data_IF_596270620041
#
_entry.id   IF_596270620041
#
_cell.length_a   1.000
_cell.length_b   1.000
_cell.length_c   1.000
_cell.angle_alpha   90.00
_cell.angle_beta   90.00
_cell.angle_gamma   90.00
#
_symmetry.space_group_name_H-M   'P 1'
#
loop_
_entity.id
_entity.type
_entity.pdbx_description
1 polymer ?
#
# COMPACT_ATOMS: atom_id res chain seq x y z
N UNK A 1 16.14 42.33 58.00
CA UNK A 1 15.99 40.95 57.54
C UNK A 1 14.65 40.29 57.14
N UNK A 2 13.72 40.62 57.42
CA UNK A 2 12.44 40.11 57.27
C UNK A 2 11.80 41.18 56.30
N UNK A 3 11.78 42.22 56.23
CA UNK A 3 11.90 42.87 54.80
C UNK A 3 12.70 42.36 53.68
N UNK A 4 13.97 42.21 53.76
CA UNK A 4 14.25 41.75 52.41
C UNK A 4 13.79 40.80 52.26
N UNK A 5 13.21 39.87 53.27
CA UNK A 5 12.78 38.41 52.72
C UNK A 5 11.37 38.38 51.89
N UNK A 6 10.65 39.30 52.72
CA UNK A 6 9.75 39.99 52.03
C UNK A 6 9.68 40.54 50.95
N UNK A 7 10.16 40.93 50.31
CA UNK A 7 10.77 41.26 48.90
C UNK A 7 11.10 40.44 47.85
N UNK A 8 12.45 40.00 48.91
CA UNK A 8 12.33 38.08 47.80
C UNK A 8 11.40 37.27 47.44
N UNK A 9 10.65 37.29 48.40
CA UNK A 9 9.44 35.98 48.20
C UNK A 9 7.99 36.97 47.06
N UNK A 10 8.01 38.42 46.95
CA UNK A 10 6.85 39.23 46.58
C UNK A 10 7.92 38.95 44.57
N UNK A 11 8.97 39.08 44.66
CA UNK A 11 10.01 38.88 44.13
C UNK A 11 9.84 37.68 42.69
N UNK A 12 9.71 36.27 43.99
CA UNK A 12 9.45 35.24 42.58
C UNK A 12 8.03 35.01 42.94
N UNK A 13 6.98 35.50 43.14
CA UNK A 13 5.32 35.58 43.08
C UNK A 13 5.50 36.17 42.14
N UNK A 14 5.61 37.59 41.59
CA UNK A 14 5.60 38.12 40.28
C UNK A 14 6.30 37.15 39.46
N UNK A 15 7.40 36.72 39.34
CA UNK A 15 8.06 35.88 38.51
C UNK A 15 7.19 34.66 38.13
N UNK A 16 6.91 33.96 38.89
CA UNK A 16 5.61 32.73 38.72
C UNK A 16 4.59 33.39 38.01
N UNK A 17 3.98 34.45 38.04
CA UNK A 17 2.79 35.16 37.52
C UNK A 17 3.51 35.70 36.24
N UNK A 18 4.21 36.31 36.00
CA UNK A 18 4.83 36.47 34.59
C UNK A 18 4.77 35.46 33.94
N UNK A 19 5.40 34.09 34.30
CA UNK A 19 6.03 32.61 33.86
C UNK A 19 4.56 32.67 33.20
N UNK A 20 3.55 32.17 34.22
CA UNK A 20 2.01 32.03 33.81
C UNK A 20 1.50 32.58 32.73
N UNK A 21 1.62 34.00 32.86
CA UNK A 21 0.76 35.26 31.85
C UNK A 21 1.24 34.73 30.71
N UNK A 22 2.77 34.88 30.64
CA UNK A 22 3.49 34.59 29.17
C UNK A 22 2.81 33.51 28.58
N UNK A 23 2.62 31.68 29.51
CA UNK A 23 1.92 30.63 29.38
C UNK A 23 0.53 30.98 28.83
N UNK A 24 -0.26 31.24 29.31
CA UNK A 24 -1.29 32.31 28.83
C UNK A 24 -1.67 32.51 27.66
N UNK A 25 -0.75 33.34 27.31
CA UNK A 25 -0.83 34.96 26.10
C UNK A 25 0.25 33.38 24.78
N UNK A 26 1.07 32.73 24.95
CA UNK A 26 1.74 31.67 24.05
C UNK A 26 0.04 30.45 24.02
N UNK A 27 -0.70 30.33 24.69
CA UNK A 27 -1.46 29.30 24.72
C UNK A 27 -2.77 30.03 23.17
N UNK A 28 -2.97 31.61 23.82
CA UNK A 28 -3.75 32.11 23.06
C UNK A 28 -3.63 32.38 22.01
N UNK A 29 -2.41 32.74 21.52
CA UNK A 29 -1.47 32.92 20.03
C UNK A 29 -1.28 31.38 20.00
N UNK A 30 -1.51 29.76 20.11
CA UNK A 30 -1.72 28.99 19.78
C UNK A 30 -3.00 28.17 19.22
N UNK A 31 -4.31 29.48 20.01
CA UNK A 31 -5.37 28.72 19.54
C UNK A 31 -5.63 29.87 18.39
N UNK A 32 -5.08 30.90 18.25
CA UNK A 32 -5.77 31.79 16.60
C UNK A 32 -4.77 31.01 15.58
N UNK A 33 -3.80 30.53 16.13
CA UNK A 33 -3.54 29.51 14.81
C UNK A 33 -4.23 28.82 14.99
N UNK A 34 -4.83 28.05 15.27
CA UNK A 34 -5.63 26.45 15.22
C UNK A 34 -6.88 27.47 14.77
N UNK A 35 -7.47 27.99 15.20
CA UNK A 35 -8.88 28.76 14.28
C UNK A 35 -8.06 29.15 12.93
N UNK A 36 -7.22 29.92 13.24
CA UNK A 36 -6.94 30.30 11.02
C UNK A 36 -7.05 29.19 10.68
N UNK A 37 -6.34 28.04 11.11
CA UNK A 37 -6.07 26.88 10.43
C UNK A 37 -6.96 26.12 9.90
N UNK A 38 -8.51 26.11 11.01
CA UNK A 38 -9.36 25.10 11.18
C UNK A 38 -10.74 25.91 9.95
N UNK A 39 -10.48 27.37 9.74
CA UNK A 39 -11.07 28.11 8.97
C UNK A 39 -10.55 28.03 7.52
N UNK A 40 -9.33 27.82 7.36
CA UNK A 40 -8.61 27.48 5.98
C UNK A 40 -9.06 25.94 5.22
N UNK A 41 -8.85 25.12 6.50
CA UNK A 41 -9.65 23.88 6.09
C UNK A 41 -10.59 24.15 6.02
N UNK A 42 -11.89 24.45 6.73
CA UNK A 42 -13.09 24.44 6.07
C UNK A 42 -13.32 24.89 4.53
N UNK A 43 -12.44 25.77 4.12
CA UNK A 43 -12.56 26.96 2.89
C UNK A 43 -11.91 25.92 2.00
N UNK A 44 -11.03 24.85 2.43
CA UNK A 44 -10.16 24.21 1.27
C UNK A 44 -11.18 22.72 1.23
N UNK A 45 -11.80 22.18 2.55
CA UNK A 45 -12.39 21.37 2.41
C UNK A 45 -14.35 21.47 1.64
N UNK A 46 -14.29 22.80 1.59
CA UNK A 46 -15.44 23.06 0.72
C UNK A 46 -15.15 23.45 -0.88
N UNK A 47 -13.85 23.14 -1.55
CA UNK A 47 -13.45 23.18 -2.70
C UNK A 47 -13.54 21.85 -3.24
N UNK A 48 -12.73 21.13 -2.00
CA UNK A 48 -12.32 19.72 -2.19
C UNK A 48 -14.16 19.24 -2.79
N UNK A 49 -14.77 19.34 -1.69
CA UNK A 49 -16.58 18.98 -1.82
C UNK A 49 -16.74 18.88 -3.52
N UNK A 50 -16.70 20.11 -3.97
CA UNK A 50 -17.70 20.80 -5.18
C UNK A 50 -16.63 19.46 -6.28
N UNK A 51 -15.21 19.62 -6.28
CA UNK A 51 -14.31 19.02 -6.84
C UNK A 51 -14.88 17.51 -7.36
N UNK A 52 -15.22 16.76 -5.91
CA UNK A 52 -15.27 15.18 -5.38
C UNK A 52 -16.79 15.11 -6.53
N UNK A 53 -17.71 16.08 -6.21
CA UNK A 53 -19.12 16.02 -6.70
C UNK A 53 -18.99 15.84 -8.29
N UNK A 54 -18.08 16.78 -8.60
CA UNK A 54 -17.76 16.69 -10.23
C UNK A 54 -17.21 15.55 -10.67
N UNK A 55 -16.67 14.99 -9.84
CA UNK A 55 -15.78 13.34 -10.26
C UNK A 55 -16.57 12.32 -10.13
N UNK A 56 -17.33 12.48 -9.12
CA UNK A 56 -18.10 11.30 -8.79
C UNK A 56 -19.83 11.46 -10.25
N UNK A 57 -19.89 12.40 -10.76
CA UNK A 57 -20.65 12.51 -11.74
C UNK A 57 -19.98 11.90 -13.04
N UNK A 58 -18.21 12.11 -13.02
CA UNK A 58 -18.07 11.68 -14.25
C UNK A 58 -18.06 10.13 -13.97
N UNK A 59 -17.54 9.77 -12.87
CA UNK A 59 -17.06 8.24 -12.36
C UNK A 59 -18.52 7.40 -12.71
N UNK A 60 -19.78 8.17 -12.31
CA UNK A 60 -20.74 6.93 -12.65
C UNK A 60 -21.03 6.91 -14.11
N UNK A 61 -20.94 8.04 -15.07
CA UNK A 61 -21.04 7.96 -16.18
C UNK A 61 -20.20 6.58 -16.81
N UNK A 62 -18.84 6.88 -16.79
CA UNK A 62 -17.92 5.54 -16.40
C UNK A 62 -18.23 4.43 -16.54
N UNK A 63 -18.85 4.17 -15.23
CA UNK A 63 -19.17 2.89 -15.13
C UNK A 63 -20.24 2.28 -15.33
N UNK A 64 -21.45 3.46 -15.90
CA UNK A 64 -22.56 3.05 -16.74
C UNK A 64 -22.00 2.42 -17.89
N UNK A 65 -21.40 3.13 -18.47
CA UNK A 65 -20.81 2.39 -20.19
C UNK A 65 -19.82 0.92 -19.71
N UNK A 66 -19.03 1.39 -18.79
CA UNK A 66 -18.40 -0.41 -18.21
C UNK A 66 -19.44 -1.07 -18.05
N UNK A 67 -20.43 -0.87 -17.70
CA UNK A 67 -21.69 -2.15 -17.44
C UNK A 67 -22.20 -2.24 -18.79
N UNK A 68 -22.53 -1.33 -19.61
CA UNK A 68 -22.86 -1.50 -20.61
C UNK A 68 -21.99 -2.65 -22.04
N UNK A 69 -20.54 -2.46 -21.72
CA UNK A 69 -19.25 -3.20 -22.29
C UNK A 69 -19.38 -4.60 -21.45
N UNK A 70 -19.33 -4.64 -19.79
CA UNK A 70 -19.53 -6.09 -19.36
C UNK A 70 -20.95 -6.91 -19.74
N UNK A 71 -22.22 -5.91 -19.98
CA UNK A 71 -23.31 -6.38 -20.36
C UNK A 71 -23.12 -7.14 -22.38
N UNK A 72 -22.78 -6.61 -22.50
CA UNK A 72 -22.03 -6.89 -24.10
C UNK A 72 -21.53 -8.14 -24.59
N UNK A 73 -20.44 -7.86 -23.42
CA UNK A 73 -19.38 -9.02 -23.43
C UNK A 73 -20.21 -10.38 -23.00
N UNK A 74 -21.03 -10.15 -21.93
CA UNK A 74 -21.52 -11.64 -21.28
C UNK A 74 -23.02 -11.73 -22.44
N UNK A 75 -23.24 -10.90 -23.21
CA UNK A 75 -24.10 -11.35 -24.57
C UNK A 75 -23.56 -11.86 -25.60
N UNK A 76 -22.06 -11.80 -25.57
CA UNK A 76 -21.61 -12.07 -26.71
C UNK A 76 -20.97 -13.76 -26.18
N UNK A 77 -20.35 -14.06 -25.15
CA UNK A 77 -19.96 -15.39 -24.42
C UNK A 77 -21.34 -16.34 -23.86
N UNK A 78 -22.37 -15.40 -24.17
CA UNK A 78 -23.35 -16.56 -24.09
C UNK A 78 -24.04 -17.07 -25.33
N UNK A 79 -23.53 -16.24 -26.56
CA UNK A 79 -23.98 -16.83 -27.87
C UNK A 79 -22.82 -17.88 -28.67
N UNK A 80 -21.61 -18.19 -28.21
CA UNK A 80 -20.61 -18.78 -28.78
C UNK A 80 -20.00 -19.84 -27.72
N UNK A 81 -20.88 -20.80 -27.45
CA UNK A 81 -20.07 -21.90 -26.57
C UNK A 81 -20.05 -22.85 -27.58
N UNK A 82 -19.05 -22.80 -28.18
CA UNK A 82 -18.08 -24.06 -28.68
C UNK A 82 -18.15 -25.31 -28.12
N UNK A 83 -18.62 -26.37 -28.80
CA UNK A 83 -18.25 -27.63 -27.55
C UNK A 83 -16.82 -27.60 -27.20
N UNK A 84 -16.80 -28.21 -25.68
CA UNK A 84 -15.60 -28.64 -24.67
C UNK A 84 -15.15 -29.77 -25.27
N UNK A 85 -13.70 -30.27 -26.02
CA UNK A 85 -13.23 -31.43 -26.43
C UNK A 85 -12.34 -32.06 -25.45
N UNK A 86 -11.73 -31.62 -24.39
CA UNK A 86 -10.84 -31.71 -23.43
C UNK A 86 -10.79 -31.15 -22.20
N UNK A 87 -10.40 -32.15 -21.17
CA UNK A 87 -10.52 -31.56 -19.88
C UNK A 87 -9.58 -32.01 -19.28
N UNK A 88 -8.52 -31.44 -18.22
CA UNK A 88 -7.41 -32.02 -17.63
C UNK A 88 -7.31 -31.29 -16.34
N UNK A 89 -6.94 -31.95 -14.98
CA UNK A 89 -6.97 -31.31 -13.24
C UNK A 89 -4.99 -31.55 -13.22
N UNK A 90 -4.28 -30.90 -12.56
CA UNK A 90 -3.45 -30.59 -12.43
C UNK A 90 -3.08 -31.38 -10.98
N UNK A 91 -2.04 -31.75 -10.92
CA UNK A 91 -1.40 -33.26 -10.31
C UNK A 91 -1.59 -32.78 -8.85
N UNK A 92 -1.73 -31.29 -8.46
CA UNK A 92 -2.35 -31.30 -6.81
C UNK A 92 -3.83 -31.01 -7.12
N UNK A 93 -4.48 -31.22 -7.53
CA UNK A 93 -5.76 -31.11 -7.91
C UNK A 93 -6.24 -29.66 -7.71
N UNK A 94 -5.62 -28.18 -8.14
CA UNK A 94 -6.21 -27.39 -7.54
C UNK A 94 -6.48 -26.69 -9.02
N UNK A 95 -5.78 -26.87 -9.87
CA UNK A 95 -6.29 -26.47 -11.33
C UNK A 95 -6.68 -27.03 -12.39
N UNK A 96 -8.13 -27.43 -12.70
CA UNK A 96 -8.99 -27.71 -13.99
C UNK A 96 -8.38 -26.74 -15.19
N UNK A 97 -8.13 -27.37 -16.25
CA UNK A 97 -8.09 -27.02 -17.74
C UNK A 97 -9.09 -27.84 -18.57
N UNK A 98 -9.56 -27.04 -19.26
CA UNK A 98 -10.57 -27.00 -20.51
C UNK A 98 -10.38 -26.76 -21.93
N UNK A 99 -10.62 -27.30 -22.83
CA UNK A 99 -10.20 -26.77 -24.33
C UNK A 99 -11.37 -27.13 -25.06
N UNK A 100 -11.47 -26.03 -26.22
CA UNK A 100 -12.82 -26.35 -26.66
C UNK A 100 -12.08 -25.55 -28.55
N UNK A 101 -13.55 -25.73 -28.78
CA UNK A 101 -13.37 -25.51 -30.48
C UNK A 101 -13.38 -24.38 -30.77
N UNK A 102 -13.51 -23.07 -30.16
CA UNK A 102 -13.22 -21.81 -30.13
C UNK A 102 -10.93 -21.75 -30.27
N UNK A 103 -10.56 -22.60 -29.92
CA UNK A 103 -9.23 -22.85 -29.73
C UNK A 103 -8.31 -22.16 -28.59
N UNK A 104 -9.32 -22.00 -27.72
CA UNK A 104 -9.18 -21.59 -26.51
C UNK A 104 -8.95 -22.31 -25.69
N UNK A 105 -8.18 -22.86 -24.45
CA UNK A 105 -7.98 -23.24 -23.30
C UNK A 105 -8.15 -22.12 -22.10
N UNK A 106 -9.32 -22.91 -21.21
CA UNK A 106 -9.30 -22.20 -20.30
C UNK A 106 -9.21 -22.87 -19.17
N UNK A 107 -8.49 -22.09 -17.80
CA UNK A 107 -8.02 -22.82 -16.47
C UNK A 107 -9.13 -21.95 -15.37
N UNK A 108 -9.52 -22.90 -14.79
CA UNK A 108 -10.34 -22.61 -13.86
C UNK A 108 -9.99 -23.50 -11.99
N UNK A 109 -10.31 -22.97 -10.97
CA UNK A 109 -9.79 -23.03 -9.76
C UNK A 109 -10.51 -24.16 -9.84
N UNK A 110 -10.13 -25.45 -9.31
CA UNK A 110 -10.73 -26.41 -9.68
C UNK A 110 -11.96 -26.93 -8.14
N UNK A 111 -11.25 -26.31 -7.04
CA UNK A 111 -12.17 -25.91 -5.58
C UNK A 111 -13.70 -25.12 -6.01
N UNK A 112 -13.34 -23.71 -6.58
CA UNK A 112 -14.41 -23.17 -6.88
C UNK A 112 -15.35 -22.94 -7.89
N UNK A 113 -14.78 -23.80 -9.30
CA UNK A 113 -14.92 -22.93 -10.38
C UNK A 113 -14.71 -21.65 -11.21
N UNK A 114 -14.39 -20.69 -10.35
CA UNK A 114 -13.76 -19.47 -10.79
C UNK A 114 -12.69 -19.78 -12.31
N UNK A 115 -13.28 -18.59 -13.12
CA UNK A 115 -12.04 -18.87 -13.87
C UNK A 115 -10.91 -18.06 -13.28
N UNK A 116 -9.79 -18.18 -13.77
CA UNK A 116 -8.61 -18.39 -13.70
C UNK A 116 -7.61 -17.48 -14.42
N UNK A 117 -7.55 -18.07 -15.64
CA UNK A 117 -7.27 -17.61 -17.04
C UNK A 117 -6.99 -17.78 -18.00
N UNK A 118 -7.79 -17.17 -19.56
CA UNK A 118 -7.71 -18.04 -20.85
C UNK A 118 -6.24 -17.95 -21.49
N UNK A 119 -5.76 -19.03 -22.14
CA UNK A 119 -4.59 -19.19 -23.16
C UNK A 119 -5.53 -19.07 -24.50
N UNK A 120 -4.40 -18.23 -25.16
CA UNK A 120 -4.98 -18.46 -27.05
C UNK A 120 -3.85 -18.27 -27.56
N UNK A 121 -3.61 -19.36 -28.79
CA UNK A 121 -2.34 -19.94 -29.38
C UNK A 121 -2.31 -20.78 -30.53
N UNK A 122 -3.37 -21.46 -30.43
CA UNK A 122 -3.51 -22.68 -31.73
C UNK A 122 -4.43 -21.94 -32.30
N UNK A 123 -4.69 -22.43 -33.93
CA UNK A 123 -5.30 -21.42 -34.69
C UNK A 123 -6.38 -22.60 -34.94
N UNK A 124 -6.78 -23.28 -34.86
CA UNK A 124 -7.88 -24.49 -34.83
C UNK A 124 -7.84 -24.82 -33.25
N UNK A 125 -9.31 -26.01 -33.37
CA UNK A 125 -9.69 -26.67 -32.24
C UNK A 125 -8.66 -27.46 -31.25
N UNK A 126 -8.65 -27.12 -30.05
CA UNK A 126 -8.40 -28.21 -29.66
C UNK A 126 -8.27 -29.72 -28.64
N UNK A 127 -7.61 -30.60 -29.18
CA UNK A 127 -8.66 -31.79 -29.36
C UNK A 127 -8.07 -32.52 -28.15
N UNK A 128 -6.86 -32.11 -27.00
CA UNK A 128 -6.72 -32.96 -26.27
C UNK A 128 -5.64 -31.97 -25.42
N UNK A 129 -5.87 -32.06 -23.69
CA UNK A 129 -4.93 -31.36 -22.65
C UNK A 129 -4.16 -32.76 -22.24
N UNK A 130 -3.55 -32.74 -21.79
CA UNK A 130 -2.81 -33.32 -20.73
C UNK A 130 -1.57 -32.35 -19.42
N UNK A 131 -1.51 -32.32 -18.16
CA UNK A 131 -0.60 -32.37 -17.62
C UNK A 131 0.41 -32.86 -17.42
N UNK A 132 2.02 -32.45 -17.62
CA UNK A 132 3.26 -33.17 -16.81
C UNK A 132 3.35 -32.74 -15.71
N UNK A 133 3.96 -33.97 -15.06
CA UNK A 133 4.71 -34.34 -13.40
C UNK A 133 5.52 -32.96 -13.41
N UNK A 134 5.62 -31.89 -14.45
CA UNK A 134 6.30 -30.55 -13.94
C UNK A 134 5.45 -29.82 -13.89
N UNK A 135 4.07 -29.63 -13.79
CA UNK A 135 2.88 -28.82 -13.72
C UNK A 135 3.07 -28.14 -14.75
N UNK A 136 4.14 -28.23 -15.78
CA UNK A 136 3.44 -27.72 -17.15
C UNK A 136 2.18 -28.47 -17.92
N UNK A 137 1.58 -27.89 -18.91
CA UNK A 137 0.19 -28.27 -19.93
C UNK A 137 0.77 -29.12 -21.42
N UNK A 138 0.38 -29.85 -21.76
CA UNK A 138 0.09 -30.11 -23.04
C UNK A 138 -0.62 -30.21 -23.88
N UNK A 139 -1.24 -29.03 -24.39
CA UNK A 139 -2.29 -29.37 -25.63
C UNK A 139 -1.98 -29.89 -27.17
N UNK A 140 -2.51 -30.54 -27.61
CA UNK A 140 -2.93 -30.86 -29.61
C UNK A 140 -3.85 -30.34 -30.07
N UNK A 141 -3.82 -29.44 -31.29
CA UNK A 141 -4.21 -29.13 -31.71
C UNK A 141 -4.83 -29.78 -33.41
N UNK A 142 -5.77 -28.86 -34.06
CA UNK A 142 -6.46 -29.73 -35.01
C UNK A 142 -5.30 -28.66 -36.39
N UNK A 143 -4.99 -27.87 -35.68
CA UNK A 143 -3.78 -26.95 -36.80
C UNK A 143 -2.33 -27.79 -36.83
N UNK A 144 -2.39 -28.69 -36.43
CA UNK A 144 -0.78 -29.78 -36.71
C UNK A 144 -0.08 -29.30 -36.06
N UNK A 145 -0.24 -29.06 -34.41
CA UNK A 145 0.73 -28.35 -33.50
C UNK A 145 0.22 -29.01 -32.21
N UNK A 146 1.63 -29.42 -31.42
CA UNK A 146 1.23 -29.68 -30.17
C UNK A 146 2.19 -28.67 -29.72
N UNK A 147 1.56 -27.86 -28.72
CA UNK A 147 2.12 -27.07 -27.45
C UNK A 147 2.16 -27.11 -25.91
N UNK A 148 3.29 -27.04 -25.91
CA UNK A 148 3.88 -26.72 -24.32
C UNK A 148 3.73 -25.52 -23.40
N UNK A 149 2.55 -25.41 -22.82
CA UNK A 149 2.39 -24.09 -21.52
C UNK A 149 2.98 -24.37 -20.59
N UNK A 150 4.37 -23.10 -20.29
CA UNK A 150 4.60 -22.95 -18.99
C UNK A 150 3.51 -22.18 -18.24
N UNK A 151 2.43 -22.41 -16.95
CA UNK A 151 1.76 -21.60 -16.34
C UNK A 151 2.31 -21.13 -15.33
N UNK A 152 3.50 -21.27 -14.96
CA UNK A 152 4.01 -20.52 -13.87
C UNK A 152 4.20 -18.94 -14.10
N UNK A 153 4.00 -18.14 -13.87
CA UNK A 153 4.41 -16.86 -13.66
C UNK A 153 6.17 -15.91 -13.92
N UNK A 154 6.38 -16.16 -14.99
CA UNK A 154 7.76 -15.72 -15.49
C UNK A 154 8.26 -14.41 -14.84
N UNK A 155 8.77 -14.32 -13.98
CA UNK A 155 9.07 -12.52 -13.76
C UNK A 155 10.43 -12.28 -14.60
N UNK A 156 10.26 -11.83 -15.49
CA UNK A 156 11.71 -10.79 -16.17
C UNK A 156 11.83 -9.38 -15.74
N UNK A 157 13.38 -8.91 -15.44
CA UNK A 157 13.48 -7.66 -15.55
C UNK A 157 13.07 -6.82 -16.48
N UNK A 158 12.42 -5.89 -16.36
CA UNK A 158 11.89 -5.40 -17.58
C UNK A 158 12.66 -4.01 -17.34
N UNK A 159 12.89 -3.44 -16.25
CA UNK A 159 13.80 -2.58 -16.16
C UNK A 159 15.00 -2.02 -14.79
N UNK A 160 15.60 -1.63 -14.27
CA UNK A 160 16.55 -0.80 -13.46
C UNK A 160 16.70 0.84 -13.77
N UNK A 161 16.42 1.11 -12.19
CA UNK A 161 15.85 2.48 -12.06
C UNK A 161 16.71 2.64 -10.96
N UNK A 162 17.80 3.89 -11.08
CA UNK A 162 18.83 4.20 -10.44
C UNK A 162 20.64 3.76 -10.47
N UNK A 163 19.94 2.34 -10.62
CA UNK A 163 21.49 1.97 -11.01
C UNK A 163 21.64 1.69 -12.57
N UNK A 164 23.06 1.42 -12.76
CA UNK A 164 22.91 0.55 -14.52
C UNK A 164 23.26 -0.58 -14.17
N UNK A 165 22.29 -0.97 -15.78
CA UNK A 165 22.39 -2.38 -15.76
C UNK A 165 23.01 -3.38 -16.21
N UNK A 166 24.04 -2.41 -16.92
CA UNK A 166 25.29 -3.93 -16.80
C UNK A 166 25.83 -3.74 -15.40
N UNK A 167 25.90 -3.17 -14.69
CA UNK A 167 26.27 -3.61 -13.28
C UNK A 167 25.66 -3.12 -11.80
N UNK A 168 24.91 -3.90 -11.80
CA UNK A 168 23.80 -4.01 -10.52
C UNK A 168 24.66 -2.81 -9.09
N UNK A 169 26.02 -3.07 -9.08
CA UNK A 169 26.75 -2.62 -7.69
C UNK A 169 26.80 -0.72 -8.17
N UNK A 170 27.16 -0.30 -9.63
CA UNK A 170 27.84 0.61 -9.52
C UNK A 170 26.42 1.72 -9.61
N UNK A 171 26.45 2.00 -8.26
CA UNK A 171 25.41 3.03 -7.98
C UNK A 171 26.00 4.35 -8.35
N UNK A 172 26.75 4.70 -9.04
CA UNK A 172 27.35 5.67 -9.33
C UNK A 172 25.93 6.94 -9.49
N UNK A 173 25.35 6.64 -10.65
CA UNK A 173 24.00 7.24 -11.30
C UNK A 173 22.93 7.58 -10.21
N UNK A 174 22.93 6.64 -9.20
CA UNK A 174 21.57 6.47 -8.36
C UNK A 174 21.35 8.23 -7.57
N UNK A 175 20.31 8.52 -7.83
CA UNK A 175 20.07 10.00 -6.83
C UNK A 175 19.22 9.32 -5.75
N UNK A 176 19.37 8.24 -5.07
CA UNK A 176 19.58 8.03 -3.95
C UNK A 176 20.87 7.45 -3.54
N UNK A 177 21.20 8.16 -2.24
CA UNK A 177 22.02 8.07 -1.31
C UNK A 177 22.72 6.57 -0.75
N UNK A 178 21.46 5.98 -0.27
CA UNK A 178 21.71 4.80 0.39
C UNK A 178 20.31 3.91 -0.23
N UNK A 179 20.07 3.40 0.63
CA UNK A 179 18.61 1.87 0.79
C UNK A 179 17.59 2.73 0.23
N UNK A 180 16.94 1.83 -1.01
CA UNK A 180 15.38 2.55 -1.13
C UNK A 180 14.43 1.27 -0.21
N UNK A 181 13.75 2.14 0.73
CA UNK A 181 13.19 1.15 1.60
C UNK A 181 11.84 1.10 1.43
N UNK A 182 10.64 2.55 0.36
CA UNK A 182 9.55 1.95 0.31
C UNK A 182 9.48 2.56 -1.33
N UNK A 183 7.86 1.91 -1.70
CA UNK A 183 7.64 2.04 -3.26
C UNK A 183 6.27 2.30 -3.44
N UNK A 184 5.61 3.30 -4.37
CA UNK A 184 4.11 3.03 -4.36
C UNK A 184 4.37 3.58 -6.08
N UNK A 185 2.97 2.66 -6.46
CA UNK A 185 2.83 3.29 -7.84
C UNK A 185 1.76 4.42 -7.65
N UNK A 186 1.71 5.54 -8.75
CA UNK A 186 0.32 6.39 -9.02
C UNK A 186 -0.83 5.52 -9.50
N UNK A 187 -2.00 5.32 -9.12
CA UNK A 187 -3.21 4.88 -9.62
C UNK A 187 -3.48 4.83 -10.90
N UNK A 188 -2.71 5.33 -11.77
CA UNK A 188 -2.58 5.10 -13.40
C UNK A 188 -1.65 4.71 -13.59
N UNK A 189 -0.39 3.74 -12.78
CA UNK A 189 0.42 3.16 -12.93
C UNK A 189 1.55 3.83 -14.07
N UNK A 190 1.48 5.25 -14.25
CA UNK A 190 2.66 6.37 -15.22
C UNK A 190 3.89 6.85 -14.54
N UNK A 191 3.43 6.83 -12.97
CA UNK A 191 4.56 7.23 -12.07
C UNK A 191 4.92 6.14 -10.64
N UNK A 192 6.49 6.26 -10.28
CA UNK A 192 6.53 5.44 -9.34
C UNK A 192 6.85 6.37 -8.37
N UNK A 193 6.74 6.33 -7.42
CA UNK A 193 7.20 6.97 -6.39
C UNK A 193 8.23 6.28 -5.31
N UNK A 194 9.84 6.33 -5.21
CA UNK A 194 10.44 5.52 -4.19
C UNK A 194 10.91 6.50 -3.09
N UNK A 195 10.86 6.14 -1.85
CA UNK A 195 11.62 6.40 -0.21
C UNK A 195 12.76 6.34 -0.51
N UNK A 196 14.13 6.89 0.34
CA UNK A 196 15.41 5.67 0.96
C UNK A 196 16.01 7.03 1.93
N UNK A 197 17.32 6.71 2.12
CA UNK A 197 18.11 7.57 2.18
C UNK A 197 18.99 7.18 3.60
N UNK A 198 19.97 8.14 3.76
CA UNK A 198 21.01 7.67 4.67
C UNK A 198 20.50 7.68 6.41
N UNK A 199 20.51 6.91 6.99
CA UNK A 199 20.36 6.61 8.53
C UNK A 199 20.47 8.03 9.07
N UNK A 200 19.85 8.46 9.68
CA UNK A 200 19.91 9.72 10.31
C UNK A 200 20.83 10.71 10.04
N UNK A 201 21.36 10.54 8.56
CA UNK A 201 21.50 12.01 7.60
C UNK A 201 20.50 12.72 6.34
N UNK A 202 19.90 11.52 5.65
CA UNK A 202 18.92 11.84 4.66
C UNK A 202 17.80 11.67 4.52
N UNK A 203 16.74 11.86 4.00
CA UNK A 203 15.31 11.15 3.36
C UNK A 203 15.18 11.59 2.06
N UNK A 204 15.47 10.67 1.16
CA UNK A 204 14.81 11.21 -0.04
C UNK A 204 13.84 10.78 -0.33
N UNK A 205 13.22 11.57 -1.85
CA UNK A 205 11.67 11.48 -1.83
C UNK A 205 11.61 11.14 -3.39
N UNK A 206 11.38 10.26 -4.46
CA UNK A 206 11.98 10.80 -5.75
C UNK A 206 10.70 9.73 -6.42
N UNK A 207 10.22 11.03 -7.54
CA UNK A 207 9.01 10.57 -9.03
C UNK A 207 9.44 9.98 -9.69
N UNK A 208 9.42 9.01 -10.23
CA UNK A 208 10.14 8.26 -11.56
C UNK A 208 8.75 8.27 -12.68
N UNK A 209 9.22 8.92 -14.28
CA UNK A 209 8.27 8.51 -15.41
C UNK A 209 8.69 6.85 -15.29
N UNK A 210 7.25 5.80 -15.43
CA UNK A 210 7.30 4.20 -15.69
C UNK A 210 7.78 4.08 -16.96
N UNK A 211 7.15 5.21 -18.16
CA UNK A 211 7.12 4.91 -19.42
C UNK A 211 8.50 4.95 -20.32
N UNK A 212 9.38 6.06 -19.51
CA UNK A 212 10.89 6.30 -20.40
C UNK A 212 11.86 6.26 -19.32
N UNK A 213 11.46 5.51 -18.04
CA UNK A 213 12.44 4.91 -16.99
C UNK A 213 13.38 6.26 -16.49
N UNK A 214 13.12 7.42 -16.11
CA UNK A 214 13.57 8.69 -15.94
C UNK A 214 12.86 8.93 -14.49
N UNK A 215 13.92 9.62 -14.10
CA UNK A 215 13.78 10.69 -12.75
C UNK A 215 13.06 11.61 -13.49
N UNK A 216 11.40 11.78 -12.52
CA UNK A 216 10.86 13.34 -13.42
C UNK A 216 11.27 14.10 -11.80
N UNK A 217 10.83 13.82 -10.84
CA UNK A 217 11.44 14.81 -10.12
C UNK A 217 11.79 14.28 -8.74
N UNK A 218 12.55 14.83 -8.17
CA UNK A 218 13.45 15.08 -6.87
C UNK A 218 12.48 15.99 -6.06
N UNK A 219 11.99 15.45 -4.81
CA UNK A 219 11.62 16.74 -3.67
C UNK A 219 12.34 16.69 -2.77
N UNK A 220 12.81 17.85 -2.72
CA UNK A 220 14.25 18.60 -2.07
C UNK A 220 13.51 18.71 -0.87
N UNK A 221 14.22 18.55 0.19
CA UNK A 221 14.14 18.99 2.12
C UNK A 221 12.85 17.74 2.35
N UNK A 222 12.66 16.44 1.66
CA UNK A 222 11.42 15.67 1.61
C UNK A 222 11.51 15.38 3.48
N UNK A 223 12.73 14.76 3.60
CA UNK A 223 13.07 14.39 5.03
C UNK A 223 14.41 14.23 5.78
N UNK A 224 14.68 14.86 7.05
CA UNK A 224 15.99 14.87 7.28
C UNK A 224 16.36 13.50 8.00
N UNK A 225 15.72 12.54 7.59
CA UNK A 225 16.50 11.19 7.92
C UNK A 225 15.50 10.29 6.96
N UNK A 226 16.09 8.67 7.10
CA UNK A 226 15.96 7.71 6.23
C UNK A 226 14.13 7.94 6.07
N UNK A 227 13.57 7.92 4.76
CA UNK A 227 12.22 7.55 4.83
C UNK A 227 11.35 6.12 4.35
N UNK A 228 10.71 5.56 5.20
CA UNK A 228 10.06 4.24 5.01
C UNK A 228 8.86 4.05 4.70
N UNK A 229 7.94 5.11 4.44
CA UNK A 229 6.71 4.96 3.71
C UNK A 229 6.13 6.04 2.87
N UNK A 230 5.17 5.66 1.64
CA UNK A 230 5.22 6.70 0.62
C UNK A 230 3.81 5.64 0.16
N UNK A 231 2.77 6.96 0.21
CA UNK A 231 1.49 6.43 -0.62
C UNK A 231 0.98 7.50 -1.70
N UNK A 232 0.55 7.24 -2.75
CA UNK A 232 -0.50 8.44 -3.95
C UNK A 232 -1.73 8.50 -3.15
N UNK A 233 -2.26 9.44 -3.20
CA UNK A 233 -3.44 9.49 -2.95
C UNK A 233 -4.13 9.05 -3.79
N UNK A 234 -5.78 8.40 -3.85
CA UNK A 234 -6.39 8.04 -4.81
C UNK A 234 -6.93 8.31 -6.07
N UNK A 235 -6.49 9.92 -6.41
CA UNK A 235 -6.41 10.65 -7.51
C UNK A 235 -5.46 10.75 -8.42
N UNK A 236 -4.19 10.44 -7.71
CA UNK A 236 -2.81 10.86 -8.00
C UNK A 236 -2.36 12.29 -7.57
N UNK A 237 -3.02 13.23 -7.39
CA UNK A 237 -2.51 14.50 -7.40
C UNK A 237 -1.30 14.67 -5.33
N UNK A 238 -1.80 14.24 -4.93
CA UNK A 238 -0.67 13.91 -3.30
C UNK A 238 0.28 13.06 -3.38
N UNK A 239 1.18 12.76 -2.54
CA UNK A 239 2.08 12.19 -2.26
C UNK A 239 2.19 12.09 -0.97
N UNK A 240 1.87 11.29 -0.09
CA UNK A 240 2.55 11.17 1.54
C UNK A 240 3.47 10.67 2.04
N UNK A 241 4.60 10.82 2.37
CA UNK A 241 5.55 10.01 2.95
C UNK A 241 5.60 10.16 4.93
N UNK A 242 6.24 9.06 4.92
CA UNK A 242 6.58 8.57 6.62
C UNK A 242 8.09 8.32 6.66
N UNK A 243 8.74 9.14 7.82
CA UNK A 243 9.84 8.89 7.68
C UNK A 243 10.33 8.57 9.14
N UNK A 244 11.95 8.50 9.34
CA UNK A 244 12.59 8.18 10.47
C UNK A 244 12.80 9.34 11.47
N UNK A 245 12.66 10.90 10.82
CA UNK A 245 11.86 12.14 11.45
C UNK A 245 10.91 11.80 12.05
N UNK A 246 9.93 11.32 12.63
CA UNK A 246 9.04 11.16 13.23
C UNK A 246 7.84 11.85 12.59
N UNK A 247 7.77 12.77 11.07
CA UNK A 247 7.07 12.97 10.43
C UNK A 247 6.07 12.19 9.54
N UNK A 248 4.83 12.61 8.85
CA UNK A 248 3.94 11.98 7.87
C UNK A 248 4.12 13.63 7.47
N UNK A 249 4.75 13.83 5.80
CA UNK A 249 4.75 14.66 4.86
C UNK A 249 3.84 14.57 4.09
N UNK A 250 3.37 15.56 2.99
CA UNK A 250 2.34 15.25 1.79
C UNK A 250 3.23 16.35 1.06
N UNK A 251 3.05 16.31 -0.08
CA UNK A 251 3.63 16.70 -0.90
C UNK A 251 2.41 16.80 -2.15
N UNK A 252 2.45 17.73 -3.19
CA UNK A 252 1.87 17.69 -4.56
C UNK A 252 3.11 16.76 -5.78
N UNK A 253 2.28 16.41 -6.15
CA UNK A 253 2.64 14.95 -7.54
C UNK A 253 2.70 16.04 -8.50
N UNK A 254 2.16 17.35 -9.09
CA UNK A 254 2.39 17.84 -10.07
C UNK A 254 3.66 18.58 -9.85
N UNK A 255 4.09 19.31 -9.20
CA UNK A 255 5.23 20.09 -9.28
C UNK A 255 6.17 20.30 -7.77
N UNK A 256 5.59 18.88 -6.93
CA UNK A 256 6.74 18.96 -5.96
C UNK A 256 6.57 19.42 -4.33
N UNK A 257 5.44 20.44 -4.02
CA UNK A 257 5.65 21.22 -3.73
C UNK A 257 4.84 21.02 -2.17
N UNK A 258 5.54 21.25 -1.16
CA UNK A 258 5.05 20.80 0.00
C UNK A 258 3.88 20.95 0.52
N UNK A 259 3.14 20.32 0.85
CA UNK A 259 1.70 20.96 1.21
C UNK A 259 1.07 20.91 2.37
N UNK A 260 2.08 19.77 3.82
CA UNK A 260 1.50 19.99 5.52
C UNK A 260 2.24 18.78 5.67
N UNK A 261 2.94 18.74 6.94
CA UNK A 261 3.13 18.14 7.87
C UNK A 261 2.08 17.63 9.05
N UNK A 262 2.31 16.57 9.42
CA UNK A 262 1.51 16.02 10.91
C UNK A 262 2.82 15.65 11.67
N UNK A 263 2.62 16.26 13.33
CA UNK A 263 3.78 15.98 14.04
C UNK A 263 2.96 15.15 15.16
N UNK A 264 3.16 14.23 15.93
CA UNK A 264 3.14 13.49 16.91
C UNK A 264 3.61 12.18 17.19
N UNK A 265 4.28 11.65 16.22
CA UNK A 265 4.94 10.35 16.36
C UNK A 265 5.99 10.18 17.10
N UNK A 266 6.53 9.59 18.57
CA UNK A 266 7.61 9.70 19.42
C UNK A 266 8.60 8.96 18.81
N UNK A 267 8.53 8.26 17.84
CA UNK A 267 9.81 7.40 17.16
C UNK A 267 9.45 7.13 15.68
N UNK A 268 10.08 6.87 14.79
CA UNK A 268 10.03 6.27 13.55
C UNK A 268 8.55 6.11 12.84
N UNK A 269 8.29 6.85 11.80
CA UNK A 269 7.30 6.37 11.43
C UNK A 269 7.15 5.18 9.81
N UNK A 270 6.73 4.29 10.02
CA UNK A 270 6.81 3.06 9.63
C UNK A 270 5.75 2.71 8.26
N UNK A 271 4.81 3.20 8.91
CA UNK A 271 3.75 3.04 7.41
C UNK A 271 2.76 4.32 7.19
N UNK A 272 2.00 4.53 6.08
CA UNK A 272 1.43 5.76 5.71
C UNK A 272 0.19 4.98 4.92
N UNK A 273 -1.16 5.81 5.22
CA UNK A 273 -1.79 5.58 3.98
C UNK A 273 -2.95 6.57 3.68
N UNK A 274 -3.82 6.85 2.97
CA UNK A 274 -4.53 7.51 2.15
C UNK A 274 -5.96 6.92 2.55
N UNK A 275 -7.00 7.71 3.21
CA UNK A 275 -8.25 7.63 2.98
C UNK A 275 -8.48 7.54 1.37
N UNK A 276 -9.17 6.60 1.21
CA UNK A 276 -10.33 6.90 -0.10
C UNK A 276 -10.68 8.60 -0.70
N UNK A 277 -11.49 8.95 0.07
CA UNK A 277 -11.88 9.93 0.00
C UNK A 277 -10.80 11.52 0.41
N UNK A 278 -9.67 10.72 0.72
CA UNK A 278 -8.97 12.11 0.96
C UNK A 278 -8.98 13.29 2.36
N UNK A 279 -10.23 12.90 3.04
CA UNK A 279 -10.54 12.99 4.23
C UNK A 279 -9.54 13.16 5.34
N UNK A 280 -9.03 11.73 5.71
CA UNK A 280 -8.10 11.65 6.29
C UNK A 280 -7.03 10.70 6.10
N UNK A 281 -6.05 11.03 6.88
CA UNK A 281 -4.63 9.95 6.62
C UNK A 281 -4.65 8.59 7.99
N UNK A 282 -3.97 7.97 7.51
CA UNK A 282 -3.33 7.09 8.78
C UNK A 282 -1.83 7.12 8.92
N UNK A 283 -1.24 6.82 9.93
CA UNK A 283 0.23 6.57 9.90
C UNK A 283 0.26 5.37 11.32
N UNK A 284 1.43 4.52 10.71
CA UNK A 284 1.95 3.71 11.62
C UNK A 284 3.38 3.47 12.11
N UNK A 285 3.63 3.56 13.30
CA UNK A 285 4.85 4.31 13.94
C UNK A 285 5.78 2.78 14.39
N UNK A 286 7.09 3.08 15.15
CA UNK A 286 7.85 2.37 16.15
C UNK A 286 7.33 2.85 17.16
N UNK A 287 6.94 3.75 17.47
CA UNK A 287 6.39 4.39 19.09
C UNK A 287 5.02 2.96 18.93
N UNK A 288 4.66 1.93 18.82
CA UNK A 288 3.64 1.14 19.08
C UNK A 288 2.22 1.69 18.61
N UNK A 289 2.30 2.61 18.03
CA UNK A 289 0.96 3.66 18.06
C UNK A 289 0.49 3.50 16.33
N UNK A 290 -0.80 3.42 16.01
CA UNK A 290 -1.63 3.78 14.80
C UNK A 290 -2.04 5.87 15.02
N UNK A 291 -1.78 6.22 14.03
CA UNK A 291 -2.00 7.99 14.41
C UNK A 291 -3.01 8.48 13.28
N UNK A 292 -4.26 8.68 13.56
CA UNK A 292 -5.70 9.14 12.29
C UNK A 292 -5.25 10.23 12.52
N UNK A 293 -5.26 11.32 10.81
CA UNK A 293 -5.02 12.48 10.84
C UNK A 293 -6.09 13.00 10.10
N UNK A 294 -6.58 14.32 10.45
CA UNK A 294 -7.12 14.76 9.63
C UNK A 294 -6.08 15.76 8.47
N UNK A 295 -6.76 15.17 7.42
CA UNK A 295 -5.26 16.25 6.44
C UNK A 295 -5.93 17.74 6.26
N UNK A 296 -6.79 18.05 6.71
CA UNK A 296 -7.47 19.17 5.91
C UNK A 296 -7.03 20.25 7.17
N UNK A 297 -7.22 19.98 8.51
CA UNK A 297 -6.78 20.65 9.58
C UNK A 297 -5.23 20.46 9.96
N UNK A 298 -4.55 19.44 9.82
CA UNK A 298 -3.37 18.28 9.94
C UNK A 298 -3.45 18.36 11.91
N UNK A 299 -4.65 18.11 12.29
CA UNK A 299 -4.81 17.57 13.73
C UNK A 299 -4.67 16.18 13.78
N UNK A 300 -3.88 15.81 14.51
CA UNK A 300 -4.16 14.57 15.28
C UNK A 300 -5.65 13.85 15.61
N UNK A 301 -6.59 13.39 15.37
CA UNK A 301 -7.65 12.95 15.54
C UNK A 301 -7.46 11.90 16.26
N UNK A 302 -7.05 10.88 16.25
CA UNK A 302 -6.84 9.63 17.04
C UNK A 302 -5.53 9.03 17.39
N UNK A 303 -5.29 8.70 18.49
CA UNK A 303 -4.16 7.32 18.60
C UNK A 303 -4.87 6.33 19.07
N UNK A 304 -4.41 5.16 18.30
CA UNK A 304 -4.56 3.64 18.88
C UNK A 304 -3.91 2.92 19.14
N UNK A 305 -3.53 2.46 19.82
CA UNK A 305 -2.61 1.77 20.94
C UNK A 305 -2.76 -0.23 21.45
N UNK A 306 -3.23 -0.51 20.22
CA UNK A 306 -3.32 -1.93 20.58
C UNK A 306 -2.06 -2.97 20.81
N UNK A 307 -1.49 -2.68 19.74
CA UNK A 307 0.13 -3.37 19.40
C UNK A 307 0.86 -3.26 20.72
N UNK A 308 1.78 -4.11 21.28
CA UNK A 308 2.86 -4.30 21.69
C UNK A 308 3.99 -3.95 21.33
N UNK A 309 4.40 -4.11 20.21
CA UNK A 309 5.67 -3.92 19.30
C UNK A 309 5.45 -2.65 18.36
N UNK A 310 6.08 -2.46 17.48
CA UNK A 310 6.39 -1.38 16.41
C UNK A 310 5.39 -2.13 15.69
N UNK A 311 4.20 -0.65 14.82
CA UNK A 311 3.06 -1.18 14.03
C UNK A 311 4.30 -0.90 12.61
N UNK A 312 4.03 -2.03 11.65
CA UNK A 312 5.08 -1.79 10.78
C UNK A 312 4.61 -1.58 8.98
N UNK A 313 3.01 -1.67 8.97
CA UNK A 313 2.74 -1.80 7.92
C UNK A 313 0.88 -1.32 8.15
N UNK A 314 0.32 -0.57 7.66
CA UNK A 314 -0.97 0.13 7.82
C UNK A 314 -1.20 0.09 6.44
N UNK A 315 -3.03 0.25 6.21
CA UNK A 315 -3.56 0.51 5.05
C UNK A 315 -5.22 0.58 4.95
N UNK A 316 -5.25 1.89 4.77
CA UNK A 316 -7.27 1.57 4.11
C UNK A 316 -7.71 0.58 3.53
N UNK A 317 -8.98 -0.41 3.89
CA UNK A 317 -9.48 -0.79 3.26
C UNK A 317 -10.37 -0.51 2.36
N UNK A 318 -10.26 -0.34 0.90
CA UNK A 318 -11.38 -0.44 0.22
C UNK A 318 -11.73 1.52 0.32
N UNK A 319 -12.91 2.13 0.32
CA UNK A 319 -13.09 3.13 0.61
C UNK A 319 -14.27 3.20 2.00
N UNK A 320 -13.82 2.31 3.12
CA UNK A 320 -14.82 2.67 4.23
C UNK A 320 -13.55 2.87 5.52
N UNK A 321 -13.74 3.17 6.51
CA UNK A 321 -12.97 3.37 7.17
C UNK A 321 -12.44 2.77 7.81
N UNK A 322 -12.18 1.82 7.58
CA UNK A 322 -11.72 0.61 8.36
C UNK A 322 -9.91 0.64 7.81
N UNK A 323 -9.15 0.33 8.49
CA UNK A 323 -7.92 -0.10 8.65
C UNK A 323 -7.25 -1.66 8.92
N UNK A 324 -6.48 -1.67 8.29
CA UNK A 324 -5.40 -3.08 8.53
C UNK A 324 -4.36 -2.26 8.73
N UNK A 325 -3.78 -3.20 9.87
CA UNK A 325 -2.26 -3.28 10.69
C UNK A 325 -1.84 -4.30 11.11
N UNK A 326 -0.43 -4.24 10.09
CA UNK A 326 -0.18 -5.39 11.13
C UNK A 326 1.40 -4.71 12.30
N UNK A 327 2.43 -5.70 13.06
CA UNK A 327 2.81 -5.40 13.87
C UNK A 327 3.68 -6.08 14.67
N UNK A 328 5.00 -5.77 14.98
CA UNK A 328 6.01 -6.94 15.34
C UNK A 328 5.48 -7.45 16.20
N UNK A 329 4.47 -7.73 17.18
CA UNK A 329 3.82 -8.42 17.84
C UNK A 329 3.24 -9.73 17.33
N UNK A 330 3.45 -9.50 16.19
CA UNK A 330 3.17 -11.37 15.02
C UNK A 330 1.58 -11.21 15.06
N UNK A 331 0.64 -10.27 15.30
CA UNK A 331 -0.87 -9.84 14.86
C UNK A 331 -1.34 -9.03 14.04
N UNK A 332 -1.65 -9.46 13.38
CA UNK A 332 -2.36 -8.21 12.28
C UNK A 332 -4.02 -8.27 12.61
N UNK A 333 -4.26 -6.73 12.79
CA UNK A 333 -5.79 -6.30 13.45
C UNK A 333 -6.20 -5.67 12.14
N UNK A 334 -7.48 -5.55 11.95
CA UNK A 334 -8.53 -4.59 11.91
C UNK A 334 -8.89 -3.45 13.15
N UNK A 335 -9.15 -2.09 12.35
CA UNK A 335 -9.48 -1.39 13.10
C UNK A 335 -10.56 -0.01 12.43
N UNK A 336 -11.13 0.06 13.43
CA UNK A 336 -12.20 1.07 12.41
C UNK A 336 -11.54 2.71 13.08
N UNK A 337 -10.78 3.58 11.80
CA UNK A 337 -10.29 3.90 12.16
C UNK A 337 -10.87 5.89 13.15
N UNK A 338 -11.92 6.11 12.69
CA UNK A 338 -13.03 7.08 13.36
C UNK A 338 -12.93 6.97 15.00
N UNK A 339 -13.33 5.56 15.08
CA UNK A 339 -13.57 5.16 16.97
C UNK A 339 -12.96 4.14 17.62
N UNK A 340 -11.35 4.17 16.29
CA UNK A 340 -10.26 3.32 17.24
C UNK A 340 -10.29 1.69 17.53
N UNK A 341 -11.79 1.27 17.58
CA UNK A 341 -12.21 -0.17 17.85
C UNK A 341 -11.57 -1.11 17.12
N UNK A 342 -10.76 -1.71 18.05
CA UNK A 342 -10.14 -3.40 16.72
C UNK A 342 -11.48 -4.12 17.16
N UNK A 343 -11.82 -4.75 15.90
CA UNK A 343 -13.00 -5.40 15.33
C UNK A 343 -11.86 -6.79 15.09
N UNK A 344 -10.79 -7.08 14.75
CA UNK A 344 -10.90 -8.22 14.30
C UNK A 344 -9.26 -8.62 14.41
N UNK A 345 -8.74 -9.75 14.86
CA UNK A 345 -7.62 -9.93 14.84
C UNK A 345 -6.69 -11.45 14.32
N UNK A 346 -5.99 -11.49 13.39
CA UNK A 346 -4.96 -12.63 13.07
C UNK A 346 -3.79 -12.70 13.69
N UNK A 347 -4.11 -13.92 14.17
CA UNK A 347 -2.50 -14.79 14.79
C UNK A 347 -2.05 -15.80 13.81
N UNK A 348 -1.06 -16.11 14.61
CA UNK A 348 -0.07 -17.15 13.93
C UNK A 348 0.91 -16.68 13.05
N UNK A 349 1.39 -16.02 13.11
CA UNK A 349 2.63 -15.42 12.82
C UNK A 349 3.87 -16.45 13.59
N UNK A 350 4.82 -16.57 13.26
CA UNK A 350 6.43 -17.09 13.20
C UNK A 350 6.77 -15.71 14.50
N UNK A 351 7.39 -14.88 13.40
CA UNK A 351 7.96 -13.77 14.07
C UNK A 351 7.33 -12.51 13.29
N UNK A 352 8.44 -11.47 13.67
CA UNK A 352 8.02 -9.66 13.19
C UNK A 352 6.97 -9.68 11.72
N UNK A 353 5.94 -9.31 11.69
CA UNK A 353 5.24 -8.66 10.34
C UNK A 353 5.80 -7.46 10.21
N UNK A 354 6.33 -7.88 8.77
CA UNK A 354 6.56 -5.82 7.78
C UNK A 354 5.43 -5.54 6.98
N UNK A 355 4.62 -6.65 6.34
CA UNK A 355 3.91 -6.09 5.26
C UNK A 355 2.29 -6.38 5.51
N UNK A 356 1.64 -5.80 5.37
CA UNK A 356 0.00 -6.53 5.01
C UNK A 356 -0.60 -5.86 4.24
N UNK A 357 -2.01 -6.48 3.53
CA UNK A 357 -2.72 -6.38 2.76
C UNK A 357 -4.20 -6.77 2.85
N UNK A 358 -5.09 -6.37 2.51
CA UNK A 358 -6.36 -6.68 2.92
C UNK A 358 -7.14 -6.35 1.31
N UNK A 359 -8.21 -7.87 1.29
CA UNK A 359 -8.56 -6.91 0.23
C UNK A 359 -10.09 -6.18 0.74
N UNK A 360 -10.51 -5.47 -0.80
CA UNK A 360 -11.55 -4.54 -0.08
C UNK A 360 -12.75 -4.61 0.38
N UNK A 361 -13.10 -6.02 0.49
CA UNK A 361 -14.10 -6.60 0.58
C UNK A 361 -13.69 -7.23 2.20
N UNK A 362 -12.82 -7.19 2.65
CA UNK A 362 -12.22 -7.75 4.10
C UNK A 362 -12.59 -9.28 4.22
N UNK A 363 -12.48 -10.03 2.41
CA UNK A 363 -12.83 -11.83 2.48
C UNK A 363 -11.16 -11.97 2.91
N UNK A 364 -10.31 -11.16 2.18
CA UNK A 364 -8.67 -12.32 2.51
C UNK A 364 -7.80 -10.90 2.83
N UNK A 365 -6.80 -11.83 3.79
CA UNK A 365 -5.92 -10.50 4.54
C UNK A 365 -4.77 -11.48 4.05
N UNK A 366 -3.97 -10.49 3.63
CA UNK A 366 -2.45 -11.55 3.17
C UNK A 366 -0.94 -10.74 4.31
N UNK A 367 -0.18 -10.99 4.75
CA UNK A 367 0.70 -10.21 5.42
C UNK A 367 2.40 -11.59 5.29
N UNK A 368 3.53 -10.53 5.34
CA UNK A 368 4.41 -11.07 5.19
C UNK A 368 5.81 -10.48 6.16
N UNK A 369 6.60 -10.94 7.19
CA UNK A 369 7.39 -11.12 7.98
C UNK A 369 9.04 -11.61 8.09
N UNK A 370 9.62 -11.81 8.82
CA UNK A 370 11.02 -11.85 9.55
C UNK A 370 10.63 -13.28 9.01
N UNK A 371 10.08 -13.94 9.38
CA UNK A 371 10.22 -15.62 8.98
C UNK A 371 10.21 -15.95 8.08
N UNK A 372 10.16 -15.30 7.10
CA UNK A 372 9.90 -15.52 5.30
C UNK A 372 9.03 -16.08 4.75
N UNK A 373 7.39 -16.39 5.56
CA UNK A 373 6.64 -16.83 5.35
C UNK A 373 5.42 -15.66 5.18
N UNK A 374 4.64 -16.31 3.55
CA UNK A 374 3.39 -15.09 3.55
C UNK A 374 2.21 -15.77 3.99
N UNK A 375 1.32 -15.01 4.58
CA UNK A 375 0.43 -15.94 4.93
C UNK A 375 -0.94 -15.36 4.53
N UNK A 376 -2.25 -15.85 4.25
CA UNK A 376 -3.33 -15.78 3.88
C UNK A 376 -4.37 -16.24 4.72
N UNK A 377 -4.93 -15.09 5.21
CA UNK A 377 -6.46 -15.55 6.05
C UNK A 377 -7.49 -14.90 5.59
N UNK A 378 -8.28 -15.87 5.86
CA UNK A 378 -9.77 -15.79 5.72
C UNK A 378 -10.52 -14.21 6.52
N UNK A 379 -10.63 -12.75 6.38
CA UNK A 379 -11.28 -11.62 6.23
C UNK A 379 -11.96 -12.16 7.31
N UNK A 380 -13.24 -13.02 7.22
CA UNK A 380 -14.74 -12.41 7.95
C UNK A 380 -14.08 -13.67 9.38
N UNK A 381 -13.80 -14.57 9.84
CA UNK A 381 -13.55 -15.50 10.66
C UNK A 381 -11.93 -15.04 11.45
N UNK A 382 -10.80 -14.95 10.43
CA UNK A 382 -9.19 -14.88 11.01
C UNK A 382 -8.62 -15.91 11.09
N UNK A 383 -9.03 -16.81 10.43
CA UNK A 383 -8.80 -18.22 10.40
C UNK A 383 -7.37 -18.03 9.28
N UNK A 384 -6.25 -18.98 9.54
CA UNK A 384 -5.41 -19.37 8.31
C UNK A 384 -6.00 -19.89 7.16
N UNK A 385 -6.01 -19.87 5.83
CA UNK A 385 -6.26 -19.95 4.37
C UNK A 385 -5.31 -20.73 4.45
N UNK A 386 -4.63 -20.32 4.12
CA UNK A 386 -2.83 -21.05 3.58
C UNK A 386 -1.68 -20.25 3.64
N UNK A 387 -0.76 -20.87 3.48
CA UNK A 387 0.48 -20.53 3.78
C UNK A 387 1.48 -20.70 2.78
N UNK A 388 2.58 -19.84 2.01
CA UNK A 388 3.61 -19.92 1.40
C UNK A 388 4.83 -19.69 2.08
N UNK A 389 5.77 -20.95 2.33
CA UNK A 389 7.03 -21.32 2.80
C UNK A 389 8.14 -20.71 2.11
N UNK A 390 9.13 -19.67 2.70
CA UNK A 390 10.25 -19.23 1.49
C UNK A 390 10.74 -20.38 0.94
N UNK A 391 11.36 -20.17 -0.27
CA UNK A 391 11.92 -21.43 -1.04
C UNK A 391 12.89 -21.56 -0.77
N UNK A 392 13.54 -22.86 -0.77
CA UNK A 392 14.47 -23.65 -0.32
C UNK A 392 15.49 -22.86 -0.60
N UNK A 393 17.34 -22.88 0.09
CA UNK A 393 17.83 -22.19 -0.48
C UNK A 393 19.05 -23.18 -1.30
N UNK A 394 18.68 -22.43 -2.45
CA UNK A 394 19.88 -23.13 -3.16
C UNK A 394 20.53 -24.27 -2.80
N UNK A 395 20.97 -25.43 -3.23
CA UNK A 395 21.60 -26.22 -2.86
C UNK A 395 23.26 -26.16 -3.02
N UNK A 396 23.87 -25.56 -2.44
CA UNK A 396 25.46 -25.24 -3.03
C UNK A 396 26.25 -26.22 -4.09
N UNK A 397 25.83 -25.74 -5.44
CA UNK A 397 27.13 -26.56 -5.62
C UNK A 397 28.19 -26.30 -5.56
N UNK A 398 28.49 -27.90 -4.70
CA UNK A 398 29.83 -27.60 -4.16
C UNK A 398 31.27 -27.76 -5.85
N UNK A 399 31.74 -26.48 -5.66
CA UNK A 399 32.69 -26.20 -6.70
C UNK A 399 33.60 -27.33 -6.54
N UNK A 400 33.90 -28.52 -7.23
CA UNK A 400 35.27 -29.32 -7.56
C UNK A 400 36.13 -28.36 -8.43
#
# INVERSE_FOLDING_TARGET
AALKKAADDAAAALKKEQEALQQAKDGVASADRAITLSTQSLENSKKRLEELKSSLAARQQEATKAEEVVNAAKAQAATTSKPQRSVALSADGQVLVTASDDHAIRLWAAQTGAPLQTITGHTAPVASLRFLSSGALLSASADQSAELWDLKPQWKLAAVLGSKPENSLDLSASPHVDRVLCLAFSPDGTRLASGGGDPSRSGELILWNVANRAVERVLTDAHSDTVYAVEFSRDGKLLVSGAADKFVKVFQVEDGKFVRSFEGHTNHVLGVAFKGDGSNLVSAGADNAIKVWNFETGEQVRTIATSSKQVTGIGYIGVTDNIVSCAGDKVVRFHTATNGSNYRNFSGAGDYLYTVYAARDESIVISAGEDGVIRVWNGADGKEITKFDPPAPAAATAAK
#
